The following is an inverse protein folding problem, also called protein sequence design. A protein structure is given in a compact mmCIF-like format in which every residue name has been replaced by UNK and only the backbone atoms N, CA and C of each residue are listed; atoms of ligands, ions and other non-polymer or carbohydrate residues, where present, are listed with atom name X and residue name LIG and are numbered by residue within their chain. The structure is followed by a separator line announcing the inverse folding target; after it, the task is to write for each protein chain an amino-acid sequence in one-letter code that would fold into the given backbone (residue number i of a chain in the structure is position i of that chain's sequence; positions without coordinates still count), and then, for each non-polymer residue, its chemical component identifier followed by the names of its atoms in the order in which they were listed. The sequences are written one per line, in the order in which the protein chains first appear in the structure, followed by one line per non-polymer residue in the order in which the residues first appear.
data_IF_597629487323
#
_entry.id   IF_597629487323
#
_cell.length_a   1.000
_cell.length_b   1.000
_cell.length_c   1.000
_cell.angle_alpha   90.00
_cell.angle_beta   90.00
_cell.angle_gamma   90.00
#
_symmetry.space_group_name_H-M   'P 1'
#
loop_
_entity.id
_entity.type
_entity.pdbx_description
1 polymer ?
#
# COMPACT_ATOMS: atom_id res chain seq x y z
N UNK A 1 -14.27 4.69 10.89
CA UNK A 1 -13.11 5.24 11.20
C UNK A 1 -11.72 5.10 12.27
N UNK A 2 -11.08 4.28 11.01
CA UNK A 2 -9.71 3.69 11.77
C UNK A 2 -8.62 4.62 12.73
N UNK A 3 -8.13 6.01 11.65
CA UNK A 3 -7.59 6.75 12.29
C UNK A 3 -8.00 7.14 13.76
N UNK A 4 -8.63 7.47 13.45
CA UNK A 4 -9.75 8.15 14.91
C UNK A 4 -9.86 6.70 16.28
N UNK A 5 -10.03 5.43 15.96
CA UNK A 5 -9.66 4.59 17.14
C UNK A 5 -8.63 4.26 17.47
N UNK A 6 -7.11 3.97 16.53
CA UNK A 6 -6.17 3.82 16.60
C UNK A 6 -5.84 5.47 17.77
N UNK A 7 -6.18 6.83 17.25
CA UNK A 7 -5.61 7.88 18.18
C UNK A 7 -6.53 7.79 19.38
N UNK A 8 -7.49 7.61 19.98
CA UNK A 8 -8.31 7.22 21.12
C UNK A 8 -7.55 5.97 22.10
N UNK A 9 -6.92 5.09 21.29
CA UNK A 9 -6.94 3.54 21.85
C UNK A 9 -5.14 4.13 22.55
N UNK A 10 -4.36 4.56 21.60
CA UNK A 10 -3.33 5.24 22.07
C UNK A 10 -2.81 6.74 22.28
N UNK A 11 -3.94 7.47 23.16
CA UNK A 11 -4.17 8.45 23.36
C UNK A 11 -3.32 9.69 22.82
N UNK A 12 -3.24 9.14 21.36
CA UNK A 12 -2.11 10.07 20.50
C UNK A 12 -3.06 11.57 20.33
N UNK A 13 -2.61 12.64 20.30
CA UNK A 13 -3.17 14.11 19.75
C UNK A 13 -3.15 13.93 18.58
N UNK A 14 -4.81 14.07 18.30
CA UNK A 14 -5.61 14.37 16.77
C UNK A 14 -5.84 15.81 16.73
N UNK A 15 -6.12 16.31 15.25
CA UNK A 15 -6.62 17.30 15.05
C UNK A 15 -7.36 16.47 13.74
N UNK A 16 -8.65 17.06 13.85
CA UNK A 16 -9.55 16.07 12.62
C UNK A 16 -10.05 17.65 11.58
N UNK A 17 -8.97 17.68 10.64
CA UNK A 17 -9.61 18.99 9.65
C UNK A 17 -10.94 18.62 9.10
N UNK A 18 -10.87 16.96 8.82
CA UNK A 18 -12.43 16.21 7.96
C UNK A 18 -13.61 16.82 8.80
N UNK A 19 -13.69 17.16 10.10
CA UNK A 19 -14.85 17.16 10.90
C UNK A 19 -15.07 18.72 11.12
N UNK A 20 -13.80 19.71 11.43
CA UNK A 20 -13.77 21.16 10.65
C UNK A 20 -14.38 21.26 9.31
N UNK A 21 -13.94 20.62 8.33
CA UNK A 21 -14.08 20.77 6.53
C UNK A 21 -16.08 20.83 6.49
N UNK A 22 -16.49 19.71 7.59
CA UNK A 22 -18.03 19.30 7.31
C UNK A 22 -18.73 20.02 7.91
N UNK A 23 -18.10 20.58 9.16
CA UNK A 23 -18.95 21.50 9.84
C UNK A 23 -19.17 23.17 9.01
N UNK A 24 -17.63 23.76 8.67
CA UNK A 24 -17.36 24.59 7.69
C UNK A 24 -18.83 24.50 6.61
N UNK A 25 -18.61 23.19 5.82
CA UNK A 25 -19.54 23.20 4.53
C UNK A 25 -21.14 23.11 4.88
N UNK A 26 -21.45 22.63 5.90
CA UNK A 26 -23.01 22.17 6.40
C UNK A 26 -23.43 23.55 6.79
N UNK A 27 -22.65 24.31 7.71
CA UNK A 27 -23.09 25.91 7.72
C UNK A 27 -22.65 26.95 6.99
N UNK A 28 -22.50 26.66 5.68
CA UNK A 28 -21.96 27.16 4.38
C UNK A 28 -21.23 28.19 4.15
N UNK A 29 -20.27 27.89 5.24
CA UNK A 29 -19.07 29.45 5.29
C UNK A 29 -17.84 28.64 4.68
N UNK A 30 -17.51 28.28 3.76
CA UNK A 30 -16.85 27.46 3.33
C UNK A 30 -17.10 26.17 1.68
N UNK A 31 -16.89 26.43 0.84
CA UNK A 31 -16.89 25.21 -0.49
C UNK A 31 -16.21 24.62 -0.76
N UNK A 32 -15.99 23.14 -1.10
CA UNK A 32 -14.66 22.48 -1.25
C UNK A 32 -13.83 23.09 -2.54
N UNK A 33 -13.90 24.13 -3.33
CA UNK A 33 -13.39 24.52 -4.37
C UNK A 33 -12.14 26.21 -3.34
N UNK A 34 -13.18 26.25 -2.67
CA UNK A 34 -12.71 27.46 -1.71
C UNK A 34 -11.07 26.32 -0.55
N UNK A 35 -11.10 24.82 -0.43
CA UNK A 35 -10.32 24.10 0.00
C UNK A 35 -9.08 23.75 -0.97
N UNK A 36 -10.18 23.24 -2.29
CA UNK A 36 -9.26 22.21 -2.96
C UNK A 36 -10.22 22.84 -4.59
N UNK A 37 -8.65 22.92 -5.33
CA UNK A 37 -8.95 23.00 -7.00
C UNK A 37 -9.02 21.27 -7.20
N UNK A 38 -8.79 20.40 -6.91
CA UNK A 38 -8.95 19.45 -7.19
C UNK A 38 -9.83 18.42 -6.02
N UNK A 39 -9.48 16.94 -6.31
CA UNK A 39 -10.58 16.09 -4.94
C UNK A 39 -9.46 15.58 -3.90
N UNK A 40 -8.41 15.87 -4.42
CA UNK A 40 -7.26 15.26 -3.06
C UNK A 40 -6.52 16.20 -2.43
N UNK A 41 -6.37 17.39 -2.90
CA UNK A 41 -5.50 18.57 -2.44
C UNK A 41 -5.57 19.43 -1.96
N UNK A 42 -5.16 20.33 -0.85
CA UNK A 42 -5.46 21.43 -0.27
C UNK A 42 -4.57 22.18 -1.11
N UNK A 43 -5.50 23.59 -1.87
CA UNK A 43 -4.38 24.51 -2.40
C UNK A 43 -4.20 25.67 -1.12
N UNK A 44 -3.97 26.68 -1.68
CA UNK A 44 -3.23 27.84 -0.42
C UNK A 44 -4.24 28.02 0.68
N UNK A 45 -5.26 28.40 0.24
CA UNK A 45 -6.46 28.63 1.43
C UNK A 45 -6.75 27.57 2.42
N UNK A 46 -6.31 26.11 1.84
CA UNK A 46 -6.65 25.03 2.44
C UNK A 46 -5.52 24.61 3.06
N UNK A 47 -4.65 24.82 2.45
CA UNK A 47 -3.44 24.59 3.51
C UNK A 47 -3.37 25.99 4.98
N UNK A 48 -3.78 27.03 4.85
CA UNK A 48 -3.70 28.50 5.92
C UNK A 48 -4.98 27.63 6.78
N UNK A 49 -5.37 27.20 6.35
CA UNK A 49 -7.00 26.25 7.22
C UNK A 49 -6.15 25.59 8.26
N UNK A 50 -5.55 24.70 7.05
CA UNK A 50 -5.04 23.15 8.38
C UNK A 50 -3.92 23.34 9.11
N UNK A 51 -3.03 24.62 8.48
CA UNK A 51 -2.25 25.41 9.26
C UNK A 51 -2.59 26.20 10.89
N UNK A 52 -3.77 26.77 10.77
CA UNK A 52 -4.73 27.45 11.77
C UNK A 52 -5.20 26.20 12.56
N UNK A 53 -5.55 25.45 12.42
CA UNK A 53 -6.04 24.58 13.08
C UNK A 53 -4.98 23.45 14.08
N UNK A 54 -3.54 23.89 12.97
CA UNK A 54 -2.42 23.28 14.11
C UNK A 54 -2.13 24.13 14.97
N UNK A 55 -2.02 25.77 14.48
CA UNK A 55 -1.69 26.61 15.38
C UNK A 55 -2.20 26.31 16.64
N UNK A 56 -4.06 26.40 16.49
CA UNK A 56 -4.87 26.73 17.67
C UNK A 56 -4.95 25.21 18.79
N UNK A 57 -4.02 24.12 18.11
CA UNK A 57 -3.82 22.98 19.16
C UNK A 57 -2.90 23.13 20.00
N UNK A 58 -2.05 23.81 19.12
CA UNK A 58 -1.03 24.13 20.33
C UNK A 58 -1.10 25.25 20.77
N UNK A 59 -1.78 26.31 20.51
CA UNK A 59 -1.81 27.14 21.94
C UNK A 59 -2.55 26.77 22.98
N UNK A 60 -4.11 25.65 22.65
CA UNK A 60 -5.05 25.18 23.82
C UNK A 60 -4.45 24.22 24.34
N UNK A 61 -3.56 22.92 23.61
CA UNK A 61 -2.93 21.74 24.15
C UNK A 61 -1.47 22.09 25.07
N UNK A 62 -0.85 23.04 24.92
CA UNK A 62 0.46 23.20 25.17
C UNK A 62 0.31 23.96 26.79
N UNK A 63 -1.24 24.40 27.70
CA UNK A 63 -0.92 24.91 28.27
C UNK A 63 -1.71 23.98 29.28
N UNK A 64 -2.15 22.67 29.21
CA UNK A 64 -3.11 21.77 29.34
C UNK A 64 -3.01 20.36 29.10
N UNK A 65 -1.64 19.75 28.53
CA UNK A 65 -0.98 18.77 28.34
C UNK A 65 -0.24 18.39 29.69
N UNK A 66 -0.64 16.90 30.00
CA UNK A 66 -0.64 16.06 31.65
C UNK A 66 0.57 15.74 31.72
N UNK A 67 1.68 16.09 32.90
CA UNK A 67 2.71 15.91 33.42
C UNK A 67 3.20 14.42 33.59
N UNK A 68 3.95 14.07 33.02
CA UNK A 68 4.26 12.91 33.03
C UNK A 68 5.01 11.90 31.67
N UNK A 69 5.21 10.69 31.98
CA UNK A 69 5.58 10.03 30.51
C UNK A 69 4.76 9.53 30.26
N UNK A 70 4.80 9.64 28.80
CA UNK A 70 3.59 8.25 28.37
C UNK A 70 3.70 7.46 28.09
N UNK A 71 2.86 6.35 28.43
CA UNK A 71 3.39 4.71 28.82
C UNK A 71 2.90 4.47 27.66
N UNK A 72 2.87 3.86 26.53
CA UNK A 72 2.64 2.64 25.29
C UNK A 72 1.88 1.25 25.99
N UNK A 73 0.13 1.80 25.12
CA UNK A 73 -0.72 0.43 25.84
C UNK A 73 0.48 -0.94 25.12
N UNK A 74 0.36 -2.11 26.01
CA UNK A 74 0.83 -3.26 25.16
C UNK A 74 -0.30 -3.90 24.28
N UNK A 75 -0.93 -3.48 24.32
CA UNK A 75 -2.38 -4.19 23.45
C UNK A 75 -2.21 -3.95 22.50
N UNK A 76 -2.84 -3.71 21.22
CA UNK A 76 -2.87 -3.45 19.52
C UNK A 76 -4.73 -2.99 19.57
N UNK A 77 -5.19 -1.95 18.66
CA UNK A 77 -6.26 -1.44 18.71
C UNK A 77 -7.08 -2.43 17.85
N UNK A 78 -6.04 -3.20 16.66
CA UNK A 78 -6.34 -4.12 15.49
C UNK A 78 -5.88 -5.29 16.00
N UNK A 79 -5.96 -6.94 15.07
CA UNK A 79 -5.25 -7.43 15.12
C UNK A 79 -3.60 -7.37 15.01
N UNK A 80 -3.02 -7.69 15.23
CA UNK A 80 -1.46 -7.73 15.62
C UNK A 80 -1.15 -8.51 14.25
N UNK A 81 -1.56 -8.84 13.51
CA UNK A 81 -0.88 -9.97 12.02
C UNK A 81 0.34 -9.37 11.44
N UNK A 82 0.00 -8.15 11.30
CA UNK A 82 0.88 -7.41 10.83
C UNK A 82 1.97 -6.19 10.95
N UNK A 83 1.86 -6.55 12.44
CA UNK A 83 3.34 -5.20 13.43
C UNK A 83 4.50 -5.94 13.07
N UNK A 84 4.63 -6.95 12.82
CA UNK A 84 6.22 -7.30 12.15
C UNK A 84 6.40 -7.74 10.62
N UNK A 85 5.79 -6.56 10.16
CA UNK A 85 5.83 -7.38 8.93
C UNK A 85 6.86 -6.23 8.24
N UNK A 86 7.86 -7.11 7.02
CA UNK A 86 9.21 -6.31 6.91
C UNK A 86 8.65 -6.62 5.07
N UNK A 87 9.41 -5.68 4.46
CA UNK A 87 9.90 -5.94 2.96
C UNK A 87 10.87 -6.24 2.27
N UNK A 88 11.10 -7.16 1.25
CA UNK A 88 12.17 -7.17 0.69
C UNK A 88 12.84 -5.76 -0.05
N UNK A 89 13.58 -5.26 0.11
CA UNK A 89 14.56 -4.33 -0.28
C UNK A 89 15.85 -4.08 -1.36
N UNK A 90 15.71 -3.77 -1.93
CA UNK A 90 16.82 -3.27 -3.43
C UNK A 90 17.67 -5.18 -3.83
N UNK A 91 18.46 -5.64 -3.69
CA UNK A 91 19.03 -6.68 -4.08
C UNK A 91 18.63 -7.79 -2.96
N UNK A 92 18.00 -8.25 -1.71
CA UNK A 92 17.49 -8.86 -1.01
C UNK A 92 16.77 -9.95 -1.54
N UNK A 93 15.89 -9.51 -2.62
CA UNK A 93 15.55 -10.78 -3.03
C UNK A 93 15.85 -11.17 -4.82
N UNK A 94 15.92 -12.25 -5.03
CA UNK A 94 16.51 -12.40 -6.84
C UNK A 94 15.46 -13.37 -6.30
N UNK A 95 14.48 -13.73 -8.08
CA UNK A 95 13.81 -14.78 -8.70
C UNK A 95 14.85 -15.57 -8.84
N UNK A 96 13.76 -16.99 -8.61
CA UNK A 96 14.89 -18.49 -8.88
C UNK A 96 14.87 -18.29 -11.02
N UNK A 97 13.85 -17.51 -11.02
CA UNK A 97 13.07 -17.90 -12.92
C UNK A 97 13.28 -16.03 -13.39
N UNK A 98 13.66 -15.77 -14.04
CA UNK A 98 13.34 -14.05 -14.39
C UNK A 98 12.21 -14.62 -15.71
N UNK A 99 11.76 -15.96 -16.37
CA UNK A 99 11.12 -15.83 -17.53
C UNK A 99 11.42 -15.16 -18.58
N UNK A 100 10.39 -14.28 -18.50
CA UNK A 100 10.21 -12.65 -19.53
C UNK A 100 10.44 -11.85 -19.29
N UNK A 101 10.59 -12.16 -18.10
CA UNK A 101 10.36 -10.52 -17.45
C UNK A 101 11.73 -9.93 -17.16
N UNK A 102 11.86 -8.45 -17.09
CA UNK A 102 13.30 -8.37 -16.43
C UNK A 102 13.57 -7.07 -15.47
N UNK A 103 14.88 -6.81 -14.93
CA UNK A 103 14.99 -6.47 -13.97
C UNK A 103 15.01 -4.53 -14.08
N UNK A 104 13.52 -3.75 -13.50
CA UNK A 104 13.76 -2.89 -13.40
C UNK A 104 12.65 -2.41 -13.02
N UNK A 105 12.36 -1.15 -12.28
CA UNK A 105 11.44 -0.31 -11.66
C UNK A 105 11.17 0.93 -12.41
N UNK A 106 9.56 1.56 -13.35
CA UNK A 106 9.37 3.01 -13.63
C UNK A 106 8.96 3.47 -12.46
N UNK A 107 8.82 3.00 -10.89
CA UNK A 107 8.49 4.08 -9.62
C UNK A 107 9.85 4.58 -9.33
N UNK A 108 9.91 5.45 -9.10
CA UNK A 108 11.26 6.21 -9.09
C UNK A 108 11.66 5.88 -6.94
N UNK A 109 10.31 5.33 -6.31
CA UNK A 109 10.70 4.87 -4.72
C UNK A 109 11.22 3.16 -4.58
N UNK A 110 10.74 2.96 -5.78
CA UNK A 110 10.97 1.46 -5.74
C UNK A 110 12.41 1.19 -6.82
N UNK A 111 13.70 1.25 -6.67
CA UNK A 111 15.17 0.96 -7.19
C UNK A 111 15.38 -0.23 -8.09
N UNK A 112 14.27 -1.14 -7.65
CA UNK A 112 14.54 -2.66 -8.51
C UNK A 112 12.76 -3.24 -8.15
N UNK A 113 12.71 -3.99 -9.20
CA UNK A 113 11.53 -4.50 -9.16
C UNK A 113 11.45 -5.19 -10.37
N UNK A 114 10.52 -5.58 -11.29
CA UNK A 114 10.57 -6.81 -12.43
C UNK A 114 9.35 -5.96 -13.76
N UNK A 115 9.52 -5.92 -15.05
CA UNK A 115 8.75 -5.50 -15.48
C UNK A 115 8.58 -6.37 -16.83
N UNK A 116 7.36 -6.41 -17.11
CA UNK A 116 7.33 -7.46 -18.58
C UNK A 116 6.55 -6.09 -19.34
N UNK A 117 7.14 -6.83 -20.88
CA UNK A 117 7.09 -5.64 -21.52
C UNK A 117 6.83 -6.00 -22.90
N UNK A 118 5.76 -7.08 -23.16
CA UNK A 118 5.05 -7.16 -24.39
C UNK A 118 6.55 -8.48 -24.81
N UNK A 119 6.75 -9.73 -24.57
CA UNK A 119 8.00 -10.25 -24.84
C UNK A 119 8.28 -11.47 -25.86
N UNK A 120 6.45 -11.38 -26.23
CA UNK A 120 6.14 -12.57 -27.39
C UNK A 120 5.74 -13.67 -26.52
N UNK A 121 6.58 -14.41 -25.64
CA UNK A 121 6.77 -15.43 -24.60
C UNK A 121 6.31 -14.73 -22.92
N UNK A 122 5.46 -15.92 -22.35
CA UNK A 122 4.75 -15.49 -21.12
C UNK A 122 4.96 -15.98 -20.16
N UNK A 123 6.46 -17.01 -20.28
CA UNK A 123 7.04 -17.67 -19.12
C UNK A 123 6.97 -16.65 -17.87
N UNK A 124 6.58 -17.13 -16.98
CA UNK A 124 6.47 -16.62 -15.42
C UNK A 124 7.95 -16.16 -15.15
N UNK A 125 7.98 -14.83 -14.12
CA UNK A 125 8.76 -14.98 -13.44
C UNK A 125 8.66 -15.69 -12.02
N UNK A 126 9.37 -16.31 -11.66
CA UNK A 126 9.48 -16.97 -10.46
C UNK A 126 10.13 -16.49 -9.03
N UNK A 127 9.88 -16.64 -8.00
CA UNK A 127 10.24 -16.36 -6.50
C UNK A 127 9.74 -17.46 -5.58
N UNK A 128 11.27 -17.75 -4.67
CA UNK A 128 10.83 -18.62 -3.61
C UNK A 128 11.06 -17.94 -2.17
N UNK A 129 10.46 -17.99 -1.11
CA UNK A 129 10.39 -17.73 0.48
C UNK A 129 10.37 -18.85 1.33
N UNK A 130 11.12 -18.81 2.11
CA UNK A 130 11.22 -19.75 3.12
C UNK A 130 10.67 -18.94 4.40
N UNK A 131 9.90 -20.04 5.20
CA UNK A 131 9.36 -19.32 6.67
C UNK A 131 8.69 -18.20 7.04
N UNK A 132 7.91 -18.16 5.94
CA UNK A 132 6.85 -17.02 5.63
C UNK A 132 5.47 -17.51 6.28
N UNK A 133 4.62 -16.58 7.43
CA UNK A 133 3.28 -16.85 7.38
C UNK A 133 2.50 -15.56 6.36
N UNK A 134 2.67 -14.43 5.99
CA UNK A 134 2.17 -13.73 5.30
C UNK A 134 3.50 -13.41 3.84
N UNK A 135 2.22 -13.44 2.65
CA UNK A 135 3.60 -12.32 1.70
C UNK A 135 1.95 -11.69 1.19
N UNK A 136 2.86 -10.75 0.59
CA UNK A 136 2.49 -9.37 -0.30
C UNK A 136 3.01 -9.34 -1.56
N UNK A 137 2.41 -9.17 -2.42
CA UNK A 137 2.71 -8.75 -3.47
C UNK A 137 2.80 -7.16 -3.85
N UNK A 138 3.68 -6.13 -3.83
CA UNK A 138 3.69 -5.13 -4.43
C UNK A 138 3.72 -4.64 -6.06
N UNK A 139 2.74 -4.15 -6.93
CA UNK A 139 2.63 -4.09 -8.26
C UNK A 139 2.38 -2.92 -8.68
N UNK A 140 2.55 -1.99 -9.94
CA UNK A 140 2.03 -0.72 -10.12
C UNK A 140 0.59 -1.09 -10.71
N UNK A 141 -0.36 -0.03 -10.05
CA UNK A 141 -1.46 0.29 -10.46
C UNK A 141 -1.39 1.56 -11.29
N UNK A 142 -2.00 1.53 -12.38
CA UNK A 142 -2.24 2.30 -13.40
C UNK A 142 -3.86 3.40 -13.63
N UNK A 143 -4.00 4.13 -13.82
CA UNK A 143 -5.61 4.38 -14.45
C UNK A 143 -6.20 4.07 -15.84
N UNK A 144 -5.04 3.73 -16.37
CA UNK A 144 -5.31 3.66 -18.02
C UNK A 144 -3.79 3.28 -19.16
N UNK A 145 -3.98 2.49 -20.17
CA UNK A 145 -3.17 2.26 -20.65
C UNK A 145 -2.06 1.40 -21.13
N UNK A 146 -1.61 0.36 -21.56
CA UNK A 146 -1.22 -0.67 -21.97
C UNK A 146 -0.81 -1.67 -20.89
N UNK A 147 -0.97 -1.44 -19.78
CA UNK A 147 -1.00 -2.50 -18.47
C UNK A 147 -2.01 -3.59 -18.84
N UNK A 148 -1.92 -5.07 -17.97
CA UNK A 148 -2.92 -5.86 -18.44
C UNK A 148 -3.12 -6.56 -16.91
N UNK A 149 -3.49 -7.62 -16.62
CA UNK A 149 -3.70 -8.33 -15.43
C UNK A 149 -2.52 -8.93 -15.20
N UNK A 150 -2.01 -9.25 -13.88
CA UNK A 150 -0.95 -10.24 -13.25
C UNK A 150 -1.85 -11.69 -13.22
N UNK A 151 -1.54 -13.05 -13.89
CA UNK A 151 -1.85 -14.06 -13.18
C UNK A 151 -1.11 -14.38 -12.52
N UNK A 152 -1.07 -14.91 -11.00
CA UNK A 152 -0.44 -14.91 -9.87
C UNK A 152 -0.74 -16.58 -9.54
N UNK A 153 0.41 -17.27 -9.17
CA UNK A 153 -0.01 -18.58 -8.77
C UNK A 153 1.03 -18.60 -7.56
N UNK A 154 0.45 -19.04 -6.39
CA UNK A 154 0.91 -19.62 -5.23
C UNK A 154 0.90 -20.96 -4.97
N UNK A 155 2.31 -21.82 -4.18
CA UNK A 155 1.99 -23.15 -4.08
C UNK A 155 3.05 -22.81 -3.02
N UNK A 156 2.27 -23.37 -1.55
CA UNK A 156 2.82 -23.53 -0.17
C UNK A 156 2.92 -25.42 -0.19
N UNK A 157 4.52 -24.89 0.55
CA UNK A 157 4.87 -26.63 0.76
C UNK A 157 4.52 -27.65 -0.49
N UNK A 158 4.73 -27.17 -1.81
CA UNK A 158 4.46 -28.03 -2.80
C UNK A 158 2.68 -28.10 -3.30
N UNK A 159 1.94 -27.52 -2.98
CA UNK A 159 0.31 -27.59 -2.87
C UNK A 159 -0.06 -26.33 -3.64
N UNK A 160 -0.84 -26.45 -4.56
CA UNK A 160 -1.33 -24.87 -5.29
C UNK A 160 -2.10 -24.22 -3.80
N UNK A 161 -1.77 -23.20 -3.03
CA UNK A 161 -2.43 -22.53 -2.48
C UNK A 161 -3.48 -21.29 -2.76
N UNK A 162 -3.44 -20.77 -4.27
CA UNK A 162 -3.83 -20.01 -4.68
C UNK A 162 -3.26 -19.75 -6.21
N UNK A 163 -4.36 -19.44 -7.05
CA UNK A 163 -4.02 -19.24 -8.37
C UNK A 163 -5.49 -18.04 -8.98
N UNK A 164 -4.76 -17.00 -9.53
CA UNK A 164 -5.45 -15.54 -9.27
C UNK A 164 -5.22 -14.52 -10.13
N UNK A 165 -6.09 -13.66 -10.72
CA UNK A 165 -5.68 -12.57 -11.84
C UNK A 165 -6.21 -11.46 -10.98
N UNK A 166 -5.19 -10.48 -10.87
CA UNK A 166 -4.56 -9.45 -10.28
C UNK A 166 -5.18 -7.90 -11.25
N UNK A 167 -6.02 -7.16 -11.48
CA UNK A 167 -5.80 -6.20 -12.27
C UNK A 167 -4.93 -4.84 -12.01
N UNK A 168 -4.14 -4.56 -12.56
CA UNK A 168 -3.43 -3.18 -12.44
C UNK A 168 -3.78 -2.41 -13.11
N UNK A 169 -5.13 -1.88 -13.67
CA UNK A 169 -5.89 -1.18 -14.41
C UNK A 169 -6.94 -0.60 -12.79
N UNK A 170 -6.91 0.51 -12.69
CA UNK A 170 -8.19 0.89 -11.40
C UNK A 170 -8.36 2.46 -11.66
N UNK A 171 -9.63 2.82 -11.32
CA UNK A 171 -10.28 4.32 -11.88
C UNK A 171 -9.05 5.30 -10.57
N UNK A 172 -8.50 4.74 -9.34
CA UNK A 172 -7.46 5.05 -8.50
C UNK A 172 -6.14 5.14 -8.59
N UNK A 173 -5.84 4.51 -9.78
CA UNK A 173 -4.46 4.32 -10.03
C UNK A 173 -3.94 6.11 -10.94
N UNK A 174 -2.60 6.02 -10.04
CA UNK A 174 -1.80 7.53 -11.29
C UNK A 174 -0.71 6.93 -11.16
N UNK A 175 -0.05 5.87 -11.53
CA UNK A 175 1.07 5.07 -11.22
C UNK A 175 2.14 4.37 -10.14
N UNK A 176 1.00 4.08 -8.77
CA UNK A 176 1.16 4.14 -8.14
C UNK A 176 1.45 2.74 -7.42
N UNK A 177 2.24 2.46 -6.04
CA UNK A 177 1.98 0.67 -6.02
C UNK A 177 1.16 0.40 -5.14
N UNK A 178 0.62 -0.66 -5.77
CA UNK A 178 -0.71 -1.06 -4.96
C UNK A 178 -0.11 -2.50 -4.39
N UNK A 179 -0.83 -2.84 -2.88
CA UNK A 179 -0.12 -3.91 -2.17
C UNK A 179 -1.09 -4.64 -1.86
N UNK A 180 -1.12 -5.91 -2.20
CA UNK A 180 -1.82 -7.64 -2.54
C UNK A 180 -1.31 -8.34 -1.43
N UNK A 181 -2.28 -8.84 -0.71
CA UNK A 181 -2.02 -10.07 0.22
C UNK A 181 -1.90 -11.31 -0.56
N UNK A 182 -1.12 -11.96 -1.31
CA UNK A 182 -1.21 -13.15 -1.72
C UNK A 182 -1.07 -14.74 -1.27
N UNK A 183 -0.40 -14.86 0.19
CA UNK A 183 -0.63 -15.94 0.95
C UNK A 183 -1.04 -15.44 2.57
N UNK A 184 -1.57 -16.19 3.14
CA UNK A 184 -1.64 -15.54 4.64
C UNK A 184 -2.34 -17.25 5.25
N UNK A 185 -0.96 -18.07 5.83
CA UNK A 185 -0.82 -19.58 6.67
C UNK A 185 -0.74 -18.82 8.07
N UNK A 186 -1.53 -19.51 8.98
CA UNK A 186 -1.12 -19.46 10.58
C UNK A 186 0.38 -19.75 10.89
N UNK A 187 1.05 -20.56 10.58
CA UNK A 187 2.33 -21.37 10.81
C UNK A 187 3.18 -20.65 9.21
N UNK A 188 4.59 -20.55 9.86
CA UNK A 188 5.48 -20.53 9.06
C UNK A 188 5.66 -21.49 7.67
N UNK A 189 5.73 -21.07 6.60
CA UNK A 189 5.07 -22.03 5.47
C UNK A 189 6.20 -21.49 3.91
N UNK A 190 6.80 -22.56 3.25
CA UNK A 190 7.43 -22.00 2.34
C UNK A 190 6.52 -21.79 1.06
N UNK A 191 7.11 -20.58 0.44
CA UNK A 191 6.20 -20.38 -0.72
C UNK A 191 6.74 -20.18 -2.20
N UNK A 192 6.45 -20.84 -3.32
CA UNK A 192 7.04 -20.81 -4.45
C UNK A 192 5.89 -19.92 -4.89
N UNK A 193 6.44 -18.46 -6.08
CA UNK A 193 5.33 -17.87 -6.45
C UNK A 193 5.38 -17.36 -7.86
N UNK A 194 4.63 -17.89 -8.47
CA UNK A 194 5.11 -17.54 -10.62
C UNK A 194 3.86 -16.44 -10.74
N UNK A 195 4.45 -15.29 -11.85
CA UNK A 195 3.64 -14.61 -11.50
C UNK A 195 4.07 -14.11 -13.30
N UNK A 196 2.87 -14.43 -14.00
CA UNK A 196 2.93 -14.08 -16.06
C UNK A 196 1.98 -13.08 -16.31
N UNK A 197 1.68 -12.71 -17.37
CA UNK A 197 0.57 -11.73 -17.32
C UNK A 197 -0.71 -12.87 -18.04
N UNK A 198 -1.95 -12.16 -17.22
CA UNK A 198 -3.31 -13.18 -17.60
C UNK A 198 -3.65 -13.75 -18.89
N UNK A 199 -4.75 -14.19 -19.20
CA UNK A 199 -4.79 -15.10 -20.51
C UNK A 199 -5.60 -14.25 -21.13
N UNK A 200 -5.08 -13.51 -22.68
CA UNK A 200 -5.81 -12.27 -23.19
C UNK A 200 -5.15 -10.97 -23.10
N UNK A 201 -3.96 -10.96 -22.10
CA UNK A 201 -3.23 -10.25 -21.81
C UNK A 201 -1.77 -9.60 -21.97
N UNK A 202 -1.49 -10.98 -22.70
CA UNK A 202 -0.33 -11.41 -22.71
C UNK A 202 0.83 -10.73 -23.46
N UNK A 203 -0.28 -9.41 -24.12
CA UNK A 203 0.72 -8.37 -24.95
C UNK A 203 0.80 -7.02 -24.39
N UNK A 204 0.29 -7.10 -22.94
CA UNK A 204 0.04 -5.97 -22.11
C UNK A 204 1.78 -5.73 -21.28
N UNK A 205 1.74 -4.86 -20.89
CA UNK A 205 2.44 -4.39 -19.85
C UNK A 205 2.14 -4.88 -18.09
N UNK A 206 3.46 -5.41 -17.64
CA UNK A 206 2.64 -5.79 -15.94
C UNK A 206 4.25 -5.15 -15.42
N UNK A 207 4.10 -4.85 -14.19
CA UNK A 207 4.83 -4.54 -13.31
C UNK A 207 4.96 -5.04 -12.07
N UNK A 208 5.97 -5.56 -11.42
CA UNK A 208 6.28 -6.00 -9.90
C UNK A 208 7.06 -5.58 -9.29
N UNK A 209 7.12 -4.48 -8.01
CA UNK A 209 7.95 -3.63 -7.32
C UNK A 209 8.60 -4.10 -6.20
N UNK A 210 7.70 -4.83 -5.43
CA UNK A 210 8.63 -5.61 -4.25
C UNK A 210 7.67 -6.51 -3.95
N UNK A 211 8.18 -7.26 -2.53
CA UNK A 211 7.44 -8.38 -1.86
C UNK A 211 7.78 -8.01 -0.66
N UNK A 212 6.46 -7.75 0.34
CA UNK A 212 6.44 -7.64 2.08
C UNK A 212 6.22 -9.16 2.45
N UNK A 213 6.28 -9.37 3.79
CA UNK A 213 6.20 -10.75 4.10
C UNK A 213 6.05 -10.54 5.74
N UNK A 214 5.20 -11.05 7.25
CA UNK A 214 5.38 -11.58 8.33
C UNK A 214 6.23 -12.78 8.49
N UNK A 215 6.66 -13.00 9.59
CA UNK A 215 7.13 -14.64 9.87
C UNK A 215 6.67 -15.06 10.93
#
# INVERSE_FOLDING_TARGET
DYMKQIGEFYHLPMISYCDALRYLFANNRMTWKDFSDDQSHPNDEGHKLVASMVDYYFDTVMDVAPEGDYVMPTDTVFSPREVDAHMYEGDSLTPTSLGSWKEGSTIASFTKGWTYDNAGDNSPIVFEFKDKKFLYMIYKEVKQGEFGKLHVKVTADGEVYDESDYDTISPSGWGNAQIQNIAMMPEATNYTVEISMAAGDEDKHGEVLAFGYTE
#
